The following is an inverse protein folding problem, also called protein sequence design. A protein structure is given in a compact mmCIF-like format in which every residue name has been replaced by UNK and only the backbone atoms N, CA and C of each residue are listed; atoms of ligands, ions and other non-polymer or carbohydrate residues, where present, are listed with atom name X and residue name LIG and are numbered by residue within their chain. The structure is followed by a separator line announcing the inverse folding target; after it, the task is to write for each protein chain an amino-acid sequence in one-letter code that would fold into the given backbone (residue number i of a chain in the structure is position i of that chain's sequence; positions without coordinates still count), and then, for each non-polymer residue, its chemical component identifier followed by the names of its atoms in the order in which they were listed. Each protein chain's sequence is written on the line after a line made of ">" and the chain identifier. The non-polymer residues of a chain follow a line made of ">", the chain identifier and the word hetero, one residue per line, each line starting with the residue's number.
data_IF_676989780626
#
_entry.id   IF_676989780626
#
_cell.length_a   1.000
_cell.length_b   1.000
_cell.length_c   1.000
_cell.angle_alpha   90.00
_cell.angle_beta   90.00
_cell.angle_gamma   90.00
#
_symmetry.space_group_name_H-M   'P 1'
#
loop_
_entity.id
_entity.type
_entity.pdbx_description
1 polymer ?
#
# COMPACT_ATOMS: atom_id res chain seq x y z
N UNK A 1 8.35 -20.23 19.36
CA UNK A 1 8.88 -18.88 20.09
C UNK A 1 9.32 -18.55 21.10
N UNK A 2 10.36 -18.01 21.54
CA UNK A 2 11.15 -17.41 22.63
C UNK A 2 10.48 -16.95 23.73
N UNK A 3 9.63 -15.88 23.04
CA UNK A 3 8.79 -15.10 23.80
C UNK A 3 7.74 -14.17 23.42
N UNK A 4 6.76 -13.88 23.50
CA UNK A 4 5.83 -13.43 22.96
C UNK A 4 5.82 -12.25 22.40
N UNK A 5 6.88 -11.32 22.47
CA UNK A 5 7.54 -10.41 21.23
C UNK A 5 7.86 -11.33 20.30
N UNK A 6 8.68 -12.05 19.97
CA UNK A 6 9.15 -12.71 18.87
C UNK A 6 7.59 -13.43 18.40
N UNK A 7 6.92 -14.26 18.87
CA UNK A 7 5.54 -14.35 18.07
C UNK A 7 4.76 -13.20 17.58
N UNK A 8 4.70 -11.84 18.52
CA UNK A 8 3.88 -10.67 17.72
C UNK A 8 4.96 -10.54 16.03
N UNK A 9 6.25 -10.14 16.33
CA UNK A 9 7.04 -9.88 14.91
C UNK A 9 7.01 -11.01 13.73
N UNK A 10 7.11 -12.35 14.05
CA UNK A 10 6.20 -13.54 13.09
C UNK A 10 5.00 -13.22 12.88
N UNK A 11 4.40 -13.39 13.32
CA UNK A 11 2.58 -12.78 12.58
C UNK A 11 2.97 -11.52 11.85
N UNK A 12 3.21 -10.32 12.22
CA UNK A 12 3.62 -9.46 11.20
C UNK A 12 4.59 -10.04 10.12
N UNK A 13 5.41 -10.51 10.24
CA UNK A 13 6.25 -10.53 9.14
C UNK A 13 5.14 -11.24 7.99
N UNK A 14 4.86 -12.36 8.68
CA UNK A 14 3.75 -12.96 7.47
C UNK A 14 2.84 -12.98 6.98
N UNK A 15 1.92 -11.45 7.47
CA UNK A 15 1.39 -10.62 7.14
C UNK A 15 1.78 -9.88 5.60
N UNK A 16 3.13 -9.18 6.02
CA UNK A 16 3.41 -8.20 5.18
C UNK A 16 4.14 -9.20 3.97
N UNK A 17 4.73 -10.35 4.04
CA UNK A 17 5.11 -11.71 3.26
C UNK A 17 3.70 -11.61 2.38
N UNK A 18 2.53 -12.30 2.89
CA UNK A 18 1.46 -12.44 2.04
C UNK A 18 1.31 -10.75 1.61
N UNK A 19 0.77 -10.17 1.73
CA UNK A 19 0.63 -8.86 1.03
C UNK A 19 1.69 -8.92 -0.50
N UNK A 20 2.79 -9.02 0.30
CA UNK A 20 3.75 -8.98 -1.33
C UNK A 20 3.32 -9.90 -2.19
N UNK A 21 3.42 -10.81 -1.60
CA UNK A 21 2.88 -12.14 -3.06
C UNK A 21 1.59 -12.05 -3.18
N UNK A 22 0.83 -11.57 -2.45
CA UNK A 22 -0.61 -11.09 -3.24
C UNK A 22 -0.21 -9.71 -4.44
N UNK A 23 0.45 -8.60 -3.97
CA UNK A 23 0.36 -7.45 -4.98
C UNK A 23 1.35 -8.06 -6.27
N UNK A 24 2.18 -9.33 -5.84
CA UNK A 24 3.17 -9.91 -7.37
C UNK A 24 1.94 -10.71 -7.82
N UNK A 25 1.08 -11.30 -7.59
CA UNK A 25 0.43 -11.98 -8.52
C UNK A 25 -0.58 -10.71 -9.54
N UNK A 26 -0.93 -9.85 -8.86
CA UNK A 26 -1.91 -8.52 -9.64
C UNK A 26 -1.44 -7.76 -10.42
N UNK A 27 0.35 -7.51 -9.88
CA UNK A 27 0.97 -6.75 -10.86
C UNK A 27 1.25 -7.21 -12.43
N UNK A 28 1.33 -8.61 -12.66
CA UNK A 28 1.65 -9.52 -13.70
C UNK A 28 0.61 -8.95 -14.96
N UNK A 29 -0.58 -8.82 -14.28
CA UNK A 29 -1.50 -7.94 -15.24
C UNK A 29 -1.67 -6.69 -15.70
N UNK A 30 -0.56 -5.71 -15.12
CA UNK A 30 -0.92 -5.01 -15.43
C UNK A 30 0.05 -4.25 -16.58
N UNK A 31 -0.54 -3.55 -17.67
CA UNK A 31 0.44 -3.09 -19.25
C UNK A 31 0.70 -2.08 -19.47
N UNK A 32 0.39 -0.96 -18.78
CA UNK A 32 0.32 0.53 -18.18
C UNK A 32 0.59 0.81 -17.04
N UNK A 33 1.70 1.91 -16.53
CA UNK A 33 1.89 2.66 -15.63
C UNK A 33 0.34 3.39 -15.20
N UNK A 34 -0.18 3.54 -15.53
CA UNK A 34 -1.74 4.02 -15.09
C UNK A 34 -2.54 3.05 -14.61
N UNK A 35 -2.58 1.91 -15.28
CA UNK A 35 -3.37 0.68 -14.90
C UNK A 35 -2.46 0.30 -13.80
N UNK A 36 -1.31 -0.05 -13.84
CA UNK A 36 -0.37 -0.42 -12.49
C UNK A 36 -0.47 0.54 -11.11
N UNK A 37 -0.88 1.67 -11.22
CA UNK A 37 -0.60 2.66 -10.48
C UNK A 37 -2.51 2.18 -9.69
N UNK A 38 -3.29 2.47 -10.37
CA UNK A 38 -4.80 1.74 -9.94
C UNK A 38 -4.45 0.69 -9.64
N UNK A 39 -4.18 -0.41 -9.96
CA UNK A 39 -4.22 -1.83 -9.38
C UNK A 39 -2.92 -1.83 -8.43
N UNK A 40 -2.08 -1.11 -8.16
CA UNK A 40 -1.31 -0.78 -7.17
C UNK A 40 -2.58 -0.83 -5.67
N UNK A 41 -2.85 0.21 -5.83
CA UNK A 41 -3.87 1.25 -5.23
C UNK A 41 -5.41 0.41 -4.69
N UNK A 42 -5.83 -0.24 -5.33
CA UNK A 42 -7.08 -1.85 -5.71
C UNK A 42 -6.66 -2.79 -4.67
N UNK A 43 -5.45 -3.44 -5.33
CA UNK A 43 -4.46 -4.64 -4.75
C UNK A 43 -4.99 -4.66 -3.16
N UNK A 44 -3.71 -3.39 -2.60
CA UNK A 44 -3.63 -3.39 -1.01
C UNK A 44 -4.66 -2.49 -0.76
N UNK A 45 -5.80 -1.78 -0.58
CA UNK A 45 -7.09 -2.20 -0.07
C UNK A 45 -8.11 -3.10 0.25
N UNK A 46 -7.86 -3.80 -1.37
CA UNK A 46 -8.76 -5.24 -1.27
C UNK A 46 -8.18 -5.91 -0.32
N UNK A 47 -7.15 -6.34 -0.22
CA UNK A 47 -6.44 -7.22 0.61
C UNK A 47 -6.76 -6.76 2.38
N UNK A 48 -6.44 -5.65 2.43
CA UNK A 48 -7.69 -5.45 4.21
C UNK A 48 -8.83 -5.43 4.22
N UNK A 49 -9.59 -5.39 2.72
CA UNK A 49 -11.11 -5.74 2.76
C UNK A 49 -11.34 -7.24 3.16
N UNK A 50 -10.24 -8.24 2.44
CA UNK A 50 -10.70 -9.54 2.27
C UNK A 50 -9.50 -10.46 3.52
N UNK A 51 -8.55 -9.33 4.19
CA UNK A 51 -8.25 -9.58 5.39
C UNK A 51 -8.28 -8.92 7.08
N UNK A 52 -9.40 -8.45 6.99
CA UNK A 52 -9.62 -7.66 8.35
C UNK A 52 -8.86 -8.09 9.17
N UNK A 53 -9.43 -9.62 10.01
CA UNK A 53 -8.17 -9.62 11.44
C UNK A 53 -7.04 -9.40 11.22
N UNK A 54 -6.28 -9.60 10.43
CA UNK A 54 -5.05 -9.66 10.04
C UNK A 54 -4.45 -8.59 10.18
N UNK A 55 -5.33 -7.46 9.81
CA UNK A 55 -4.91 -5.68 9.47
C UNK A 55 -5.33 -5.41 10.70
N UNK A 56 -6.15 -6.12 11.76
CA UNK A 56 -6.37 -5.78 13.19
C UNK A 56 -5.31 -6.02 13.57
N UNK A 57 -4.84 -7.22 13.84
CA UNK A 57 -3.36 -8.18 14.50
C UNK A 57 -2.43 -7.22 13.93
N UNK A 58 -1.75 -6.73 12.52
CA UNK A 58 -1.21 -5.52 12.74
C UNK A 58 -0.88 -4.44 13.28
N UNK A 59 -1.96 -4.01 13.06
CA UNK A 59 -2.15 -2.19 13.89
C UNK A 59 -2.44 -2.63 15.02
N UNK A 60 -2.83 -3.49 15.78
CA UNK A 60 -2.28 -3.77 17.52
C UNK A 60 -0.99 -4.02 17.82
N UNK A 61 0.15 -4.98 16.95
CA UNK A 61 1.06 -4.93 16.86
C UNK A 61 1.96 -3.83 17.02
N UNK A 62 1.73 -3.22 15.94
CA UNK A 62 2.34 -1.46 15.97
C UNK A 62 2.00 -0.60 17.09
N UNK A 63 0.48 -0.49 17.47
CA UNK A 63 0.39 0.18 18.66
C UNK A 63 0.66 -0.14 20.02
N UNK A 64 1.04 -1.58 20.38
CA UNK A 64 1.58 -2.08 21.29
C UNK A 64 3.81 -1.76 21.51
N UNK A 65 4.20 -1.18 20.17
CA UNK A 65 5.30 -0.79 19.58
C UNK A 65 6.15 -2.19 19.75
N UNK A 66 5.46 -3.20 18.93
CA UNK A 66 5.77 -4.46 19.06
C UNK A 66 5.98 -4.91 17.69
N UNK A 67 6.05 -3.66 16.52
CA UNK A 67 6.62 -3.79 15.00
C UNK A 67 7.34 -2.61 15.36
N UNK A 68 8.83 -2.70 15.54
CA UNK A 68 9.81 -1.67 14.46
C UNK A 68 9.78 -1.66 13.07
N UNK A 69 8.96 -0.66 12.58
CA UNK A 69 8.94 -0.02 11.69
C UNK A 69 10.38 -0.03 11.18
N UNK A 70 10.99 -0.60 10.45
CA UNK A 70 12.34 -1.13 9.94
C UNK A 70 12.53 -0.11 9.09
N UNK A 71 13.83 0.79 8.57
CA UNK A 71 13.86 1.66 7.56
C UNK A 71 14.41 0.36 6.37
N UNK A 72 13.97 -0.59 6.65
CA UNK A 72 14.47 -1.88 5.10
C UNK A 72 13.02 -2.10 4.42
N UNK A 73 12.14 -2.05 5.58
CA UNK A 73 10.27 -2.87 5.20
C UNK A 73 10.11 -1.88 4.42
N UNK A 74 10.23 -0.50 5.23
CA UNK A 74 9.67 0.87 4.58
C UNK A 74 10.11 0.83 3.15
N UNK A 75 11.78 0.26 3.15
CA UNK A 75 12.12 1.22 1.72
C UNK A 75 11.57 -0.15 0.65
N UNK A 76 11.61 -1.24 0.90
CA UNK A 76 11.31 -2.09 -0.01
C UNK A 76 9.63 -1.83 -0.27
N UNK A 77 8.33 -1.75 0.66
CA UNK A 77 7.28 -1.01 0.44
C UNK A 77 7.47 0.17 -0.78
N UNK A 78 7.92 1.51 -0.57
CA UNK A 78 8.69 2.22 -1.12
C UNK A 78 9.00 1.73 -2.60
N UNK A 79 9.91 0.95 -2.67
CA UNK A 79 10.53 0.57 -3.53
C UNK A 79 9.87 0.33 -5.06
N UNK A 80 8.24 -0.75 -4.28
CA UNK A 80 7.63 -1.04 -5.18
C UNK A 80 6.59 -0.12 -6.12
N UNK A 81 6.17 0.91 -5.41
CA UNK A 81 5.02 2.18 -5.86
C UNK A 81 6.30 3.14 -6.85
N UNK A 82 7.98 3.28 -6.09
CA UNK A 82 9.12 4.26 -6.75
C UNK A 82 9.02 3.80 -8.26
N UNK A 83 8.91 2.12 -8.65
CA UNK A 83 9.13 1.81 -9.87
C UNK A 83 8.18 1.66 -11.17
N UNK A 84 6.93 2.19 -10.20
CA UNK A 84 5.65 2.36 -11.16
C UNK A 84 5.73 3.66 -11.82
N UNK A 85 5.97 4.40 -10.59
CA UNK A 85 6.24 5.98 -10.99
C UNK A 85 7.01 6.87 -11.73
N UNK A 86 8.15 5.44 -12.05
CA UNK A 86 9.81 6.26 -12.39
C UNK A 86 8.92 5.85 -14.49
N UNK A 87 8.43 4.55 -14.31
CA UNK A 87 7.92 3.81 -15.22
C UNK A 87 6.76 5.04 -16.37
N UNK A 88 5.80 5.54 -15.31
CA UNK A 88 4.88 6.47 -16.13
C UNK A 88 5.45 7.74 -16.66
N UNK A 89 6.80 8.01 -15.55
CA UNK A 89 7.42 9.44 -16.03
C UNK A 89 8.15 9.06 -17.41
N UNK A 90 9.00 7.98 -17.54
CA UNK A 90 9.87 7.57 -18.77
C UNK A 90 8.82 7.05 -19.86
N UNK A 91 7.58 6.65 -19.81
CA UNK A 91 6.54 6.75 -20.88
C UNK A 91 6.58 7.44 -21.17
N UNK A 92 6.06 8.50 -20.49
CA UNK A 92 5.47 9.96 -20.77
C UNK A 92 3.79 9.82 -20.26
N UNK A 93 3.42 9.17 -19.40
CA UNK A 93 1.43 8.67 -19.48
C UNK A 93 1.99 10.03 -17.92
N UNK A 94 2.79 9.81 -17.58
CA UNK A 94 2.94 10.99 -15.81
C UNK A 94 3.45 12.07 -16.21
N UNK A 95 3.57 13.22 -15.57
CA UNK A 95 3.82 14.54 -16.02
C UNK A 95 5.26 14.35 -14.89
N UNK A 96 6.24 15.36 -14.69
CA UNK A 96 6.95 15.41 -14.11
C UNK A 96 6.47 15.84 -12.71
N UNK A 97 7.61 14.56 -11.77
CA UNK A 97 7.40 14.78 -10.11
C UNK A 97 8.61 14.12 -9.33
N UNK A 98 8.69 14.49 -8.07
CA UNK A 98 9.58 13.92 -7.30
C UNK A 98 8.93 12.95 -7.06
N UNK A 99 9.69 11.38 -7.13
CA UNK A 99 9.17 10.44 -7.31
C UNK A 99 8.88 9.87 -5.94
N UNK A 100 9.74 10.69 -4.84
CA UNK A 100 9.80 9.92 -3.78
C UNK A 100 8.76 10.59 -2.64
N UNK A 101 8.34 12.01 -3.14
CA UNK A 101 7.15 12.52 -2.50
C UNK A 101 5.96 12.00 -2.85
N UNK A 102 5.60 11.38 -4.13
CA UNK A 102 4.47 10.95 -4.61
C UNK A 102 4.67 9.65 -4.14
N UNK A 103 5.70 8.79 -4.01
CA UNK A 103 5.56 7.34 -3.70
C UNK A 103 5.32 6.83 -2.00
N UNK A 104 5.73 8.29 -1.49
CA UNK A 104 5.55 8.60 0.30
C UNK A 104 4.09 8.79 0.46
N UNK A 105 3.46 10.08 -0.20
CA UNK A 105 2.33 10.10 -0.27
C UNK A 105 1.10 9.41 -0.69
N UNK A 106 1.66 8.28 -1.68
CA UNK A 106 0.37 7.39 -2.08
C UNK A 106 0.80 5.76 -0.88
N UNK A 107 1.73 5.94 -0.25
CA UNK A 107 2.07 5.00 0.71
C UNK A 107 1.19 5.51 1.81
N UNK A 108 1.51 6.75 2.53
CA UNK A 108 1.10 7.33 3.71
C UNK A 108 -0.75 7.44 3.22
N UNK A 109 -1.18 7.37 1.94
CA UNK A 109 -3.16 7.22 2.07
C UNK A 109 -3.18 6.06 2.24
N UNK A 110 -2.38 5.30 1.68
CA UNK A 110 -3.06 3.86 2.61
C UNK A 110 -2.98 2.82 3.38
N UNK A 111 -1.78 3.61 4.41
CA UNK A 111 -1.35 3.41 5.56
C UNK A 111 -2.30 3.90 6.57
N UNK A 112 -3.28 5.20 6.23
CA UNK A 112 -4.00 5.68 6.72
C UNK A 112 -5.37 4.44 7.01
N UNK A 113 -5.82 4.09 6.23
CA UNK A 113 -7.00 3.36 6.19
C UNK A 113 -7.21 2.81 7.51
N UNK A 114 -6.14 1.70 7.85
CA UNK A 114 -6.69 0.96 9.44
C UNK A 114 -7.23 1.70 10.63
N UNK A 115 -6.65 3.34 10.21
CA UNK A 115 -6.94 3.64 11.20
C UNK A 115 -8.18 4.41 11.26
N UNK A 116 -8.84 4.40 10.02
CA UNK A 116 -9.52 5.66 9.60
C UNK A 116 -10.92 4.08 10.12
N UNK A 117 -10.87 3.14 9.58
CA UNK A 117 -11.27 1.94 10.00
C UNK A 117 -11.73 1.47 11.66
N UNK A 118 -10.48 2.18 12.29
CA UNK A 118 -11.01 1.61 14.07
C UNK A 118 -12.07 2.70 14.42
N UNK A 119 -12.68 3.95 13.65
CA UNK A 119 -13.24 5.27 14.12
C UNK A 119 -14.32 4.83 12.87
N UNK A 120 -14.48 4.18 12.47
CA UNK A 120 -15.73 3.79 11.30
C UNK A 120 -15.41 2.49 10.23
N UNK A 121 -16.23 1.32 11.83
CA UNK A 121 -16.03 -0.38 10.63
C UNK A 121 -17.01 -0.31 9.57
N UNK A 122 -17.76 0.53 9.30
CA UNK A 122 -18.74 0.60 8.32
C UNK A 122 -18.10 1.25 6.67
N UNK A 123 -17.01 1.51 7.04
CA UNK A 123 -16.73 2.00 5.88
C UNK A 123 -15.97 1.16 4.88
N UNK A 124 -16.76 2.06 3.18
CA UNK A 124 -16.62 0.96 2.25
C UNK A 124 -15.15 1.30 1.32
N UNK A 125 -14.35 0.39 1.52
CA UNK A 125 -13.06 -0.03 1.09
C UNK A 125 -12.92 0.11 0.00
N UNK A 126 -13.57 -0.17 -1.18
CA UNK A 126 -14.15 -0.09 -2.04
C UNK A 126 -14.08 1.10 -2.75
N UNK A 127 -15.00 1.59 -2.56
CA UNK A 127 -15.63 3.49 -2.75
C UNK A 127 -14.22 3.79 -2.37
N UNK A 128 -13.34 3.66 -1.53
CA UNK A 128 -12.28 4.47 -1.07
C UNK A 128 -11.00 4.17 -1.66
N UNK A 129 -10.74 3.17 -2.58
CA UNK A 129 -9.90 2.74 -2.89
C UNK A 129 -9.92 3.77 -4.56
N UNK A 130 -11.34 3.56 -4.94
CA UNK A 130 -11.95 4.47 -6.14
C UNK A 130 -11.16 5.66 -6.07
N UNK A 131 -11.62 6.34 -5.18
CA UNK A 131 -11.53 7.97 -4.76
C UNK A 131 -9.92 7.68 -4.87
N UNK A 132 -9.12 6.93 -3.76
CA UNK A 132 -7.80 7.31 -3.99
C UNK A 132 -7.14 7.24 -5.47
N UNK A 133 -7.46 6.27 -6.10
CA UNK A 133 -7.32 6.35 -7.29
C UNK A 133 -7.44 7.34 -8.37
N UNK A 134 -9.04 7.70 -8.25
CA UNK A 134 -9.40 9.22 -9.02
C UNK A 134 -8.12 10.00 -8.59
N UNK A 135 -8.28 10.43 -7.27
CA UNK A 135 -7.24 11.52 -6.88
C UNK A 135 -5.61 11.35 -7.49
N UNK A 136 -4.99 9.75 -6.94
CA UNK A 136 -3.62 9.83 -7.32
C UNK A 136 -3.78 9.97 -9.30
N UNK A 137 -4.37 9.40 -10.34
CA UNK A 137 -4.50 9.70 -11.73
C UNK A 137 -4.39 11.03 -11.83
N UNK A 138 -5.67 12.35 -11.06
CA UNK A 138 -5.48 13.31 -11.83
C UNK A 138 -3.66 13.67 -11.04
N UNK A 139 -3.57 13.53 -10.14
CA UNK A 139 -2.16 14.27 -9.60
C UNK A 139 -0.94 13.11 -10.05
N UNK A 140 -1.04 12.41 -10.56
CA UNK A 140 0.42 11.87 -12.18
C UNK A 140 -0.11 12.22 -13.55
N UNK A 141 -1.10 12.81 -13.67
CA UNK A 141 -1.61 12.81 -15.04
C UNK A 141 -0.97 13.81 -15.92
N UNK A 142 -0.12 13.37 -17.24
CA UNK A 142 0.45 14.79 -17.78
C UNK A 142 -0.60 15.64 -18.07
N UNK A 143 -0.88 17.12 -18.40
CA UNK A 143 -1.90 17.84 -18.62
C UNK A 143 -1.30 17.70 -20.15
N UNK A 144 -2.82 17.88 -21.37
CA UNK A 144 -2.90 17.81 -22.47
C UNK A 144 -2.61 19.01 -23.30
#
# INVERSE_FOLDING_TARGET
>A
FASKHDLMTEVATGVIRDIGQHMHVLMQSATTPTAALATYIRGTVGFMRDHPERMRALLDIFMSGGLSWDGASEQSALSGIERILVWGQETGEFRDFDIRVMATTIQRAIDGIPFVQQTDPTLDLDAWADELVFLFTLATAREV
#
